data_IF_615278260161
#
_entry.id   IF_615278260161
#
_cell.length_a   1.000
_cell.length_b   1.000
_cell.length_c   1.000
_cell.angle_alpha   90.00
_cell.angle_beta   90.00
_cell.angle_gamma   90.00
#
_symmetry.space_group_name_H-M   'P 1'
#
loop_
_entity.id
_entity.type
_entity.pdbx_description
1 polymer ?
#
# COMPACT_ATOMS: atom_id res chain seq x y z
N UNK A 1 -12.90 -2.43 1.66
CA UNK A 1 -13.54 -1.67 0.60
C UNK A 1 -14.94 -1.70 0.79
N UNK A 2 -15.71 -0.77 0.54
CA UNK A 2 -17.32 -0.69 1.12
C UNK A 2 -18.41 -0.79 -0.16
N UNK A 3 -19.80 -0.92 0.31
CA UNK A 3 -20.61 -1.41 -0.23
C UNK A 3 -21.30 -0.37 -1.38
N UNK A 4 -20.79 1.39 -1.13
CA UNK A 4 -20.71 1.76 -2.29
C UNK A 4 -20.55 1.83 -3.31
N UNK A 5 -19.82 0.78 -3.66
CA UNK A 5 -19.01 0.35 -4.25
C UNK A 5 -19.91 -1.02 -5.54
N UNK A 6 -20.96 -0.84 -5.46
CA UNK A 6 -22.06 -1.62 -5.57
C UNK A 6 -22.09 -1.79 -7.09
N UNK A 7 -21.55 -1.16 -7.59
CA UNK A 7 -21.31 -1.25 -9.53
C UNK A 7 -20.20 -1.86 -9.54
N UNK A 8 -20.54 -2.49 -9.85
CA UNK A 8 -19.00 -3.68 -10.11
C UNK A 8 -17.68 -3.49 -10.91
N UNK A 9 -18.47 -2.00 -11.80
CA UNK A 9 -17.19 -1.73 -12.92
C UNK A 9 -16.14 -0.69 -11.79
N UNK A 10 -16.80 -0.64 -10.59
CA UNK A 10 -16.01 0.59 -9.50
C UNK A 10 -14.70 -0.15 -9.03
N UNK A 11 -13.44 -0.22 -9.03
CA UNK A 11 -12.63 -1.32 -8.54
C UNK A 11 -11.21 -0.37 -8.08
N UNK A 12 -10.57 -0.69 -7.36
CA UNK A 12 -9.30 0.22 -7.26
C UNK A 12 -8.57 0.28 -8.04
N UNK A 13 -8.39 -0.84 -9.36
CA UNK A 13 -7.60 -0.55 -10.59
C UNK A 13 -8.42 0.44 -11.34
N UNK A 14 -9.72 0.47 -11.35
CA UNK A 14 -10.54 1.54 -12.17
C UNK A 14 -10.14 2.77 -11.91
N UNK A 15 -10.32 3.21 -10.21
CA UNK A 15 -9.75 4.80 -9.79
C UNK A 15 -8.34 4.88 -10.11
N UNK A 16 -7.63 3.59 -10.16
CA UNK A 16 -6.03 4.16 -10.26
C UNK A 16 -5.81 4.66 -11.84
N UNK A 17 -6.47 4.07 -12.69
CA UNK A 17 -6.31 3.89 -13.99
C UNK A 17 -7.39 5.34 -14.30
N UNK A 18 -8.54 5.58 -14.29
CA UNK A 18 -9.30 6.77 -14.22
C UNK A 18 -8.70 7.92 -13.49
N UNK A 19 -8.40 7.83 -12.61
CA UNK A 19 -8.23 9.54 -11.62
C UNK A 19 -6.85 9.76 -11.16
N UNK A 20 -5.86 8.68 -10.50
CA UNK A 20 -5.00 8.83 -10.31
C UNK A 20 -3.65 8.24 -10.50
N UNK A 21 -3.51 7.81 -11.72
CA UNK A 21 -1.96 7.45 -12.60
C UNK A 21 -2.11 8.81 -12.93
N UNK A 22 -2.40 9.74 -13.64
CA UNK A 22 -2.34 11.07 -14.06
C UNK A 22 -1.82 11.97 -13.10
N UNK A 23 -2.09 11.65 -11.69
CA UNK A 23 -1.08 12.28 -10.79
C UNK A 23 0.19 11.88 -9.86
N UNK A 24 0.53 11.09 -11.35
CA UNK A 24 1.66 9.75 -10.86
C UNK A 24 3.08 10.81 -11.54
N UNK A 25 3.72 11.51 -10.95
CA UNK A 25 5.13 12.04 -11.00
C UNK A 25 6.43 11.39 -10.95
N UNK A 26 6.64 10.19 -10.00
CA UNK A 26 7.32 9.51 -10.37
C UNK A 26 7.12 7.76 -10.78
N UNK A 27 7.25 7.93 -12.19
CA UNK A 27 6.70 6.88 -12.96
C UNK A 27 6.91 5.42 -12.22
N UNK A 28 8.55 5.57 -12.60
CA UNK A 28 9.08 4.44 -12.83
C UNK A 28 9.36 3.95 -10.97
N UNK A 29 9.66 4.94 -10.42
CA UNK A 29 9.37 4.95 -9.06
C UNK A 29 8.03 3.98 -8.31
N UNK A 30 7.04 4.20 -8.98
CA UNK A 30 5.76 4.01 -8.33
C UNK A 30 5.36 2.65 -9.07
N UNK A 31 6.48 2.35 -10.01
CA UNK A 31 6.32 1.23 -10.92
C UNK A 31 4.55 1.25 -11.75
N UNK A 32 4.34 2.42 -11.88
CA UNK A 32 3.10 3.22 -12.33
C UNK A 32 1.89 2.38 -11.51
N UNK A 33 2.05 2.09 -10.21
CA UNK A 33 1.03 2.10 -9.72
C UNK A 33 0.61 0.30 -10.16
N UNK A 34 1.56 -0.04 -10.21
CA UNK A 34 1.68 -1.57 -10.76
C UNK A 34 1.92 -2.21 -9.38
N UNK A 35 2.67 -1.76 -8.48
CA UNK A 35 2.97 -1.80 -6.79
C UNK A 35 2.77 -1.74 -6.17
N UNK A 36 2.70 -2.30 -4.72
CA UNK A 36 1.83 -1.57 -3.69
C UNK A 36 2.88 -0.91 -2.65
N UNK A 37 4.25 -0.83 -3.25
CA UNK A 37 5.32 0.44 -2.62
C UNK A 37 6.48 0.77 -4.09
N UNK A 38 6.83 1.86 -4.04
CA UNK A 38 7.23 2.48 -4.08
C UNK A 38 8.52 2.68 -3.69
N UNK A 39 9.43 3.51 -5.37
CA UNK A 39 10.79 4.03 -4.46
C UNK A 39 11.27 5.32 -4.65
N UNK A 40 12.55 5.90 -4.42
CA UNK A 40 12.68 6.80 -4.79
C UNK A 40 14.22 7.04 -4.48
N UNK A 41 14.77 7.86 -5.81
CA UNK A 41 16.34 7.32 -6.08
C UNK A 41 16.67 8.47 -5.70
N UNK A 42 17.88 8.14 -4.50
CA UNK A 42 18.32 9.44 -3.18
C UNK A 42 20.11 9.57 -4.22
N UNK A 43 20.59 8.42 -4.15
CA UNK A 43 21.77 8.20 -4.55
C UNK A 43 22.24 7.56 -5.86
N UNK A 44 23.28 8.25 -6.52
CA UNK A 44 23.37 6.94 -8.00
C UNK A 44 23.01 5.89 -8.13
N UNK A 45 23.33 5.04 -7.34
CA UNK A 45 23.32 3.47 -7.15
C UNK A 45 22.44 3.29 -6.18
N UNK A 46 21.45 4.29 -5.37
CA UNK A 46 20.72 3.79 -4.22
C UNK A 46 19.25 4.28 -4.28
N UNK A 47 17.97 3.39 -3.49
CA UNK A 47 17.23 4.07 -3.52
C UNK A 47 16.38 3.58 -1.86
N UNK A 48 15.33 4.51 -1.79
CA UNK A 48 14.82 4.91 -0.49
C UNK A 48 13.28 3.91 -0.86
N UNK A 49 12.70 2.56 -0.25
CA UNK A 49 11.45 2.16 -0.87
C UNK A 49 10.76 2.42 0.31
N UNK A 50 9.38 2.89 -0.19
CA UNK A 50 8.63 3.50 0.67
C UNK A 50 7.14 2.89 0.43
N UNK A 51 6.66 2.41 1.77
CA UNK A 51 5.03 1.97 1.88
C UNK A 51 4.80 2.14 2.43
N UNK A 52 2.92 2.19 2.65
CA UNK A 52 2.25 2.86 4.19
C UNK A 52 0.89 2.15 3.96
N UNK A 53 0.64 1.56 4.71
CA UNK A 53 -0.93 0.91 4.57
C UNK A 53 -1.22 1.11 5.81
N UNK A 54 -2.91 1.10 6.21
CA UNK A 54 -3.37 1.22 7.38
C UNK A 54 -4.44 0.35 7.53
N UNK A 55 -4.79 0.11 9.24
CA UNK A 55 -5.84 -0.72 9.07
C UNK A 55 -6.68 -0.47 9.55
N UNK A 56 -8.22 -1.11 9.98
CA UNK A 56 -9.62 -0.19 10.02
C UNK A 56 -10.16 -1.32 11.13
N UNK A 57 -10.96 -0.49 11.79
CA UNK A 57 -11.46 -1.50 12.64
C UNK A 57 -13.13 -2.20 12.04
N UNK A 58 -13.38 -3.30 12.42
CA UNK A 58 -14.46 -4.29 11.72
C UNK A 58 -14.13 -4.36 10.18
N UNK A 59 -13.08 -4.45 9.65
CA UNK A 59 -13.07 -5.02 8.33
C UNK A 59 -10.85 -6.02 8.88
N UNK A 60 -10.22 -5.16 9.31
CA UNK A 60 -8.84 -5.57 9.75
C UNK A 60 -8.73 -6.40 11.01
N UNK A 61 -9.30 -5.90 12.01
CA UNK A 61 -9.58 -6.27 13.58
C UNK A 61 -10.73 -5.65 14.05
N UNK A 62 -11.05 -6.01 15.54
CA UNK A 62 -12.44 -6.29 15.78
C UNK A 62 -12.27 -5.52 17.05
N UNK A 63 -13.36 -5.26 17.63
CA UNK A 63 -13.39 -4.63 19.33
C UNK A 63 -12.60 -5.11 20.13
N UNK A 64 -12.84 -6.74 19.92
CA UNK A 64 -12.55 -7.58 21.29
C UNK A 64 -10.86 -8.27 21.23
N UNK A 65 -10.29 -7.79 19.90
CA UNK A 65 -8.61 -7.68 19.45
C UNK A 65 -7.75 -7.53 20.69
N UNK A 66 -6.85 -7.82 20.98
CA UNK A 66 -6.12 -7.53 22.26
C UNK A 66 -4.98 -6.28 21.07
N UNK A 67 -4.23 -5.43 21.88
CA UNK A 67 -4.06 -4.01 21.22
C UNK A 67 -2.24 -4.54 20.98
N UNK A 68 -1.49 -5.80 20.93
CA UNK A 68 -0.84 -6.66 21.30
C UNK A 68 -0.82 -6.99 19.90
N UNK A 69 -2.05 -7.89 19.16
CA UNK A 69 -2.31 -8.32 18.39
C UNK A 69 -2.40 -7.54 16.81
N UNK A 70 -3.23 -6.12 17.29
CA UNK A 70 -3.40 -5.05 16.26
C UNK A 70 -2.07 -4.51 15.93
N UNK A 71 -1.25 -4.72 16.72
CA UNK A 71 0.09 -3.83 16.77
C UNK A 71 0.90 -4.90 16.03
N UNK A 72 0.76 -5.81 15.93
CA UNK A 72 1.70 -7.08 15.14
C UNK A 72 0.88 -7.20 14.19
N UNK A 73 -0.15 -6.61 13.47
CA UNK A 73 -1.04 -6.93 12.32
C UNK A 73 -0.52 -5.49 11.44
N UNK A 74 -0.65 -4.59 12.11
CA UNK A 74 -0.36 -3.28 11.08
C UNK A 74 1.38 -3.51 10.88
N UNK A 75 2.02 -3.61 11.69
CA UNK A 75 3.14 -3.95 10.87
C UNK A 75 3.58 -4.86 10.19
N UNK A 76 2.99 -6.10 10.53
CA UNK A 76 3.16 -6.99 9.60
C UNK A 76 2.58 -7.01 7.97
N UNK A 77 1.80 -6.25 7.69
CA UNK A 77 1.34 -5.54 5.99
C UNK A 77 2.12 -4.87 5.65
N UNK A 78 2.76 -4.00 7.11
CA UNK A 78 3.66 -3.06 5.90
C UNK A 78 5.12 -3.59 5.84
N UNK A 79 5.64 -4.61 6.51
CA UNK A 79 6.71 -5.13 6.57
C UNK A 79 6.51 -6.37 5.08
N UNK A 80 5.09 -6.82 4.31
CA UNK A 80 4.87 -7.77 3.80
C UNK A 80 5.36 -7.01 2.52
N UNK A 81 4.63 -5.61 2.52
CA UNK A 81 4.92 -4.99 1.02
C UNK A 81 6.46 -4.87 0.68
N UNK A 82 7.31 -4.82 1.75
CA UNK A 82 8.65 -4.43 2.03
C UNK A 82 9.51 -5.65 1.25
N UNK A 83 9.28 -6.52 2.00
CA UNK A 83 9.34 -7.94 1.22
C UNK A 83 9.06 -8.20 -0.01
N UNK A 84 8.09 -8.15 -0.25
CA UNK A 84 7.74 -8.22 -1.39
C UNK A 84 8.55 -7.41 -2.46
N UNK A 85 9.26 -6.49 -2.18
CA UNK A 85 10.21 -5.36 -2.77
C UNK A 85 11.62 -5.67 -3.07
N UNK A 86 11.66 -6.93 -1.93
CA UNK A 86 12.97 -7.41 -1.39
C UNK A 86 14.38 -6.50 -1.11
N UNK A 87 13.92 -5.76 -0.16
CA UNK A 87 14.18 -4.84 0.82
C UNK A 87 13.99 -4.80 1.79
N UNK A 88 15.02 -4.39 3.15
CA UNK A 88 15.21 -5.00 4.39
C UNK A 88 14.16 -3.08 4.98
N UNK A 89 13.55 -3.41 5.69
CA UNK A 89 13.29 -2.62 6.77
C UNK A 89 14.47 -1.66 7.40
N UNK A 90 13.82 -0.63 7.65
CA UNK A 90 15.36 0.40 8.41
C UNK A 90 14.83 1.25 9.23
#
# INVERSE_FOLDING_TARGET
>A
MTKVFLNKKISEKYILNKYLRKLNFNKTGTYNFENDAAYIKIFKNKKIVITSDSISEKIDFFKGDSPKSIANKIVTINLSDLSAMGVRPY
#
